data_IF_786303909307
#
_entry.id   IF_786303909307
#
_cell.length_a   1.000
_cell.length_b   1.000
_cell.length_c   1.000
_cell.angle_alpha   90.00
_cell.angle_beta   90.00
_cell.angle_gamma   90.00
#
_symmetry.space_group_name_H-M   'P 1'
#
loop_
_entity.id
_entity.type
_entity.pdbx_description
1 polymer ?
#
# COMPACT_ATOMS: atom_id res chain seq x y z
N UNK A 1 16.33 5.52 -5.93
CA UNK A 1 15.99 6.29 -7.02
C UNK A 1 16.80 5.94 -8.33
N UNK A 2 18.30 5.98 -7.99
CA UNK A 2 19.39 5.41 -9.09
C UNK A 2 19.30 4.05 -9.79
N UNK A 3 18.89 3.48 -8.52
CA UNK A 3 18.92 1.41 -9.11
C UNK A 3 17.46 1.11 -9.97
N UNK A 4 16.47 2.05 -9.94
CA UNK A 4 15.30 2.21 -10.51
C UNK A 4 15.21 2.35 -12.10
N UNK A 5 16.52 3.25 -12.06
CA UNK A 5 16.37 3.77 -13.53
C UNK A 5 17.45 3.00 -14.24
N UNK A 6 18.29 2.11 -13.29
CA UNK A 6 19.11 1.08 -13.75
C UNK A 6 18.46 -0.07 -13.88
N UNK A 7 17.50 -0.48 -13.90
CA UNK A 7 16.35 -1.41 -14.10
C UNK A 7 15.93 -1.11 -14.89
N UNK A 8 15.28 0.05 -15.33
CA UNK A 8 14.23 0.34 -16.54
C UNK A 8 15.48 0.02 -17.70
N UNK A 9 16.59 0.77 -17.38
CA UNK A 9 17.55 0.97 -18.87
C UNK A 9 18.49 -0.24 -18.59
N UNK A 10 18.55 -1.16 -17.77
CA UNK A 10 18.95 -2.96 -17.98
C UNK A 10 17.81 -3.76 -19.07
N UNK A 11 16.17 -3.45 -18.02
CA UNK A 11 15.40 -4.45 -18.97
C UNK A 11 15.24 -3.99 -20.44
N UNK A 12 15.09 -1.88 -20.92
CA UNK A 12 15.49 -1.87 -22.07
C UNK A 12 16.80 -2.08 -23.28
N UNK A 13 17.95 -2.12 -22.10
CA UNK A 13 18.83 -2.82 -22.93
C UNK A 13 18.76 -4.51 -23.25
N UNK A 14 18.36 -4.91 -22.33
CA UNK A 14 18.45 -6.72 -22.77
C UNK A 14 16.78 -7.04 -23.25
N UNK A 15 16.54 -5.98 -23.78
CA UNK A 15 15.53 -6.21 -25.09
C UNK A 15 16.19 -6.05 -26.76
N UNK A 16 16.81 -5.08 -26.01
CA UNK A 16 17.98 -5.28 -28.01
C UNK A 16 18.77 -5.68 -28.21
N UNK A 17 18.98 -6.45 -27.48
CA UNK A 17 20.65 -7.92 -27.52
C UNK A 17 20.00 -8.82 -28.29
N UNK A 18 18.33 -9.64 -28.10
CA UNK A 18 17.85 -10.38 -28.89
C UNK A 18 17.86 -10.71 -30.27
N UNK A 19 18.88 -10.23 -31.20
CA UNK A 19 18.80 -9.52 -32.30
C UNK A 19 19.26 -10.47 -33.39
N UNK A 20 19.81 -12.04 -32.97
CA UNK A 20 20.32 -12.86 -33.77
C UNK A 20 18.88 -13.85 -34.05
N UNK A 21 18.40 -13.73 -35.39
CA UNK A 21 18.01 -14.59 -36.22
C UNK A 21 16.83 -15.07 -36.13
N UNK A 22 15.49 -14.57 -35.44
CA UNK A 22 14.50 -15.16 -34.93
C UNK A 22 13.24 -14.25 -34.75
N UNK A 23 14.36 -12.26 -34.00
CA UNK A 23 13.50 -11.46 -33.54
C UNK A 23 12.46 -10.72 -34.66
N UNK A 24 11.81 -11.06 -36.08
CA UNK A 24 10.75 -10.27 -36.39
C UNK A 24 9.52 -11.43 -36.82
N UNK A 25 9.42 -12.39 -36.29
CA UNK A 25 8.42 -13.42 -35.85
C UNK A 25 7.76 -13.15 -35.10
N UNK A 26 9.04 -12.96 -34.15
CA UNK A 26 8.40 -12.96 -32.52
C UNK A 26 7.76 -11.30 -32.00
N UNK A 27 8.55 -10.36 -32.56
CA UNK A 27 7.86 -8.66 -32.78
C UNK A 27 6.65 -8.78 -32.86
N UNK A 28 6.19 -9.62 -34.42
CA UNK A 28 4.81 -9.47 -35.34
C UNK A 28 3.89 -10.23 -34.87
N UNK A 29 4.61 -11.11 -33.31
CA UNK A 29 3.17 -12.10 -32.66
C UNK A 29 3.15 -11.34 -31.36
N UNK A 30 4.24 -10.90 -31.14
CA UNK A 30 3.57 -9.60 -29.61
C UNK A 30 2.62 -9.10 -30.41
N UNK A 31 3.12 -7.92 -31.51
CA UNK A 31 2.02 -6.94 -31.93
C UNK A 31 0.61 -7.58 -31.89
N UNK A 32 0.61 -8.55 -32.92
CA UNK A 32 -1.02 -9.27 -32.98
C UNK A 32 -1.28 -9.48 -31.68
N UNK A 33 -0.72 -9.92 -30.61
CA UNK A 33 -1.22 -10.06 -29.41
C UNK A 33 -1.72 -8.78 -28.73
N UNK A 34 -0.82 -7.94 -28.82
CA UNK A 34 -1.26 -6.27 -28.47
C UNK A 34 -2.55 -5.61 -29.21
N UNK A 35 -2.80 -6.17 -30.41
CA UNK A 35 -3.66 -5.51 -30.95
C UNK A 35 -5.26 -6.47 -30.90
N UNK A 36 -5.07 -7.73 -30.36
CA UNK A 36 -5.97 -8.59 -30.35
C UNK A 36 -6.56 -7.91 -28.92
N UNK A 37 -5.98 -7.18 -28.15
CA UNK A 37 -6.13 -6.61 -26.12
C UNK A 37 -6.69 -5.16 -26.87
N UNK A 38 -6.51 -4.46 -27.69
CA UNK A 38 -6.65 -3.33 -28.10
C UNK A 38 -5.73 -2.69 -27.71
N UNK A 39 -4.22 -2.64 -26.95
CA UNK A 39 -3.34 -2.09 -26.49
C UNK A 39 -2.95 -1.38 -26.96
N UNK A 40 -2.85 -1.31 -28.77
CA UNK A 40 -2.24 -0.98 -30.03
C UNK A 40 -2.96 -0.65 -30.83
N UNK A 41 -2.63 0.43 -32.11
CA UNK A 41 -3.09 0.91 -33.33
C UNK A 41 -3.33 -0.54 -33.90
N UNK A 42 -4.73 -0.42 -34.60
CA UNK A 42 -5.13 -1.72 -35.83
C UNK A 42 -4.34 -1.79 -36.82
N UNK A 43 -3.18 -0.88 -37.11
CA UNK A 43 -2.48 -1.10 -38.34
C UNK A 43 -1.27 -1.84 -37.86
N UNK A 44 -0.86 -1.98 -37.05
CA UNK A 44 0.14 -2.74 -36.30
C UNK A 44 -0.31 -4.37 -36.19
N UNK A 45 0.81 -5.18 -36.55
CA UNK A 45 0.87 -6.36 -36.66
C UNK A 45 -0.06 -6.81 -37.88
N UNK A 46 -0.36 -8.21 -37.74
CA UNK A 46 -0.88 -9.02 -39.74
C UNK A 46 -2.74 -8.78 -38.81
N UNK A 47 -3.13 -8.77 -39.66
CA UNK A 47 -5.24 -8.87 -40.02
C UNK A 47 -5.33 -10.12 -39.45
N UNK A 48 -4.17 -11.24 -39.18
CA UNK A 48 -5.04 -13.03 -38.74
C UNK A 48 -4.91 -12.88 -37.48
N UNK A 49 -6.36 -13.90 -37.60
CA UNK A 49 -6.62 -14.16 -36.32
C UNK A 49 -5.48 -14.47 -35.49
N UNK A 50 -5.16 -14.31 -34.15
CA UNK A 50 -4.15 -14.18 -33.22
C UNK A 50 -4.01 -15.76 -33.11
N UNK A 51 -2.69 -16.29 -33.16
CA UNK A 51 -2.40 -18.01 -33.36
C UNK A 51 -2.05 -18.32 -31.64
N UNK A 52 -2.81 -19.41 -31.31
CA UNK A 52 -2.70 -19.67 -29.90
C UNK A 52 -1.19 -20.38 -29.36
N UNK A 53 -0.11 -20.50 -30.25
CA UNK A 53 1.43 -20.81 -30.16
C UNK A 53 1.68 -19.12 -30.03
N UNK A 54 1.12 -18.07 -30.37
CA UNK A 54 1.73 -16.69 -30.40
C UNK A 54 1.65 -16.48 -28.71
N UNK A 55 0.30 -16.78 -28.63
CA UNK A 55 -0.31 -16.10 -26.86
C UNK A 55 0.87 -17.45 -25.94
N UNK A 56 1.15 -18.52 -26.01
CA UNK A 56 2.31 -19.00 -25.47
C UNK A 56 3.33 -18.44 -25.54
N UNK A 57 3.89 -17.64 -26.49
CA UNK A 57 5.37 -17.28 -26.86
C UNK A 57 4.97 -15.69 -25.86
N UNK A 58 4.01 -15.10 -26.24
CA UNK A 58 3.56 -13.93 -25.32
C UNK A 58 3.97 -14.48 -23.80
N UNK A 59 3.36 -15.42 -22.98
CA UNK A 59 2.75 -15.52 -21.91
C UNK A 59 4.53 -15.69 -21.43
N UNK A 60 5.11 -16.92 -22.29
CA UNK A 60 6.86 -17.03 -21.90
C UNK A 60 7.15 -15.53 -21.74
N UNK A 61 7.35 -14.90 -22.99
CA UNK A 61 8.29 -13.75 -22.82
C UNK A 61 7.66 -12.50 -21.79
N UNK A 62 6.48 -12.67 -21.26
CA UNK A 62 6.26 -11.74 -19.89
C UNK A 62 6.69 -12.20 -18.91
N UNK A 63 6.41 -13.74 -18.54
CA UNK A 63 7.35 -14.18 -17.21
C UNK A 63 8.66 -14.10 -17.45
N UNK A 64 9.75 -14.28 -18.46
CA UNK A 64 11.14 -13.83 -18.70
C UNK A 64 11.29 -12.23 -18.03
N UNK A 65 10.46 -11.55 -18.77
CA UNK A 65 10.31 -9.96 -18.41
C UNK A 65 10.65 -10.30 -16.22
N UNK A 66 9.28 -10.84 -15.99
CA UNK A 66 9.20 -10.78 -14.54
C UNK A 66 10.28 -11.51 -13.89
N UNK A 67 10.64 -12.51 -14.07
CA UNK A 67 12.19 -12.96 -13.79
C UNK A 67 13.70 -12.25 -13.78
N UNK A 68 13.26 -11.33 -14.83
CA UNK A 68 14.63 -10.84 -15.52
C UNK A 68 14.58 -8.98 -14.26
N UNK A 69 13.21 -8.30 -13.82
CA UNK A 69 12.69 -7.26 -12.73
C UNK A 69 13.48 -8.27 -11.29
N UNK A 70 13.11 -9.04 -11.43
CA UNK A 70 13.29 -10.41 -10.17
C UNK A 70 14.68 -10.25 -10.13
N UNK A 71 15.67 -10.56 -10.77
CA UNK A 71 16.87 -10.70 -11.30
C UNK A 71 17.65 -9.46 -11.00
N UNK A 72 17.50 -8.05 -10.91
CA UNK A 72 17.65 -7.03 -10.97
C UNK A 72 17.76 -6.26 -10.13
N UNK A 73 16.19 -6.45 -9.23
CA UNK A 73 15.26 -6.29 -8.22
C UNK A 73 16.04 -6.86 -7.00
N UNK A 74 16.50 -8.18 -6.79
CA UNK A 74 17.52 -9.22 -5.93
C UNK A 74 18.90 -8.78 -5.76
N UNK A 75 19.53 -7.59 -6.46
CA UNK A 75 20.79 -7.52 -6.07
C UNK A 75 21.27 -6.98 -5.06
N UNK A 76 20.22 -6.34 -3.96
CA UNK A 76 20.15 -6.12 -2.41
C UNK A 76 19.06 -7.45 -1.52
N UNK A 77 20.80 -8.07 -0.98
CA UNK A 77 20.35 -9.16 -0.22
C UNK A 77 18.96 -8.88 1.33
N UNK A 78 19.22 -7.62 1.17
CA UNK A 78 18.43 -7.02 2.04
C UNK A 78 16.62 -7.00 1.91
N UNK A 79 16.72 -6.74 0.67
CA UNK A 79 15.37 -6.38 -0.19
C UNK A 79 14.36 -7.22 -0.53
N UNK A 80 14.97 -9.18 -0.12
CA UNK A 80 14.27 -10.15 -0.67
C UNK A 80 12.65 -10.35 -0.16
N UNK A 81 12.23 -10.05 0.65
CA UNK A 81 11.04 -9.93 0.69
C UNK A 81 10.14 -8.97 0.05
N UNK A 82 10.81 -7.82 -0.01
CA UNK A 82 10.28 -6.69 -0.70
C UNK A 82 9.80 -6.97 -2.31
N UNK A 83 11.13 -7.51 -2.79
CA UNK A 83 11.43 -7.98 -3.99
C UNK A 83 9.99 -8.93 -4.60
N UNK A 84 9.62 -9.68 -3.31
CA UNK A 84 8.64 -10.66 -4.30
C UNK A 84 7.24 -10.30 -3.58
N UNK A 85 6.78 -9.28 -2.79
CA UNK A 85 5.44 -8.59 -2.83
C UNK A 85 5.98 -7.66 -4.25
N UNK A 86 6.71 -6.55 -4.64
CA UNK A 86 6.92 -6.30 -5.90
C UNK A 86 6.24 -6.65 -6.81
N UNK A 87 7.20 -7.95 -7.39
CA UNK A 87 6.66 -9.01 -8.52
C UNK A 87 5.32 -9.26 -8.41
N UNK A 88 5.02 -9.62 -7.05
CA UNK A 88 3.48 -9.90 -7.13
C UNK A 88 2.73 -9.15 -7.41
N UNK A 89 2.58 -7.79 -7.12
CA UNK A 89 1.94 -6.62 -7.06
C UNK A 89 1.98 -5.77 -8.84
N UNK A 90 3.35 -5.87 -9.49
CA UNK A 90 3.32 -6.18 -11.14
C UNK A 90 2.88 -6.81 -11.57
N UNK A 91 2.70 -8.56 -11.32
CA UNK A 91 1.98 -9.47 -12.28
C UNK A 91 0.50 -8.92 -12.11
N UNK A 92 -0.06 -7.96 -11.55
CA UNK A 92 -1.25 -8.25 -11.12
C UNK A 92 -1.73 -6.50 -12.24
N UNK A 93 -0.97 -6.19 -12.60
CA UNK A 93 -1.09 -5.24 -13.64
C UNK A 93 -0.66 -5.25 -15.15
N UNK A 94 -0.66 -4.45 -15.91
CA UNK A 94 -0.27 -4.36 -17.03
C UNK A 94 0.81 -4.03 -17.43
N UNK A 95 1.88 -4.16 -16.11
CA UNK A 95 3.27 -3.80 -16.54
C UNK A 95 3.99 -4.47 -17.82
N UNK A 96 4.04 -5.84 -17.60
CA UNK A 96 4.41 -6.62 -18.85
C UNK A 96 3.79 -6.49 -20.10
N UNK A 97 2.55 -5.71 -20.12
CA UNK A 97 1.56 -5.45 -21.55
C UNK A 97 2.70 -4.11 -21.76
N UNK A 98 2.63 -3.08 -20.73
CA UNK A 98 3.09 -2.01 -21.38
C UNK A 98 4.51 -1.90 -21.64
N UNK A 99 5.47 -2.78 -21.35
CA UNK A 99 6.60 -3.00 -21.63
C UNK A 99 6.77 -3.83 -23.57
N UNK A 100 5.40 -4.33 -23.36
CA UNK A 100 5.74 -5.14 -24.81
C UNK A 100 5.11 -4.05 -25.56
N UNK A 101 4.09 -2.77 -25.16
CA UNK A 101 3.90 -1.89 -26.16
C UNK A 101 5.00 -1.10 -26.46
N UNK A 102 5.92 -0.70 -25.73
CA UNK A 102 7.18 -0.52 -25.41
C UNK A 102 7.74 -0.68 -26.68
N UNK A 103 8.45 -2.14 -26.31
CA UNK A 103 8.60 -3.11 -27.49
C UNK A 103 8.32 -3.12 -28.78
N UNK A 104 7.21 -2.96 -28.73
CA UNK A 104 6.54 -2.85 -30.56
C UNK A 104 6.49 -1.57 -31.01
N UNK A 105 6.39 -0.50 -30.06
CA UNK A 105 6.89 0.88 -30.96
C UNK A 105 7.88 0.86 -30.64
N UNK A 106 8.87 0.70 -30.42
CA UNK A 106 10.62 0.85 -30.93
C UNK A 106 10.91 0.11 -31.90
N UNK A 107 10.17 -1.60 -32.19
CA UNK A 107 10.85 -1.55 -33.28
C UNK A 107 9.91 -1.45 -34.50
N UNK A 108 9.03 -0.76 -34.41
CA UNK A 108 8.07 -0.55 -35.85
C UNK A 108 8.65 1.13 -36.60
N UNK A 109 8.89 0.67 -37.67
CA UNK A 109 9.02 1.84 -38.70
C UNK A 109 8.22 3.41 -39.26
N UNK A 110 6.80 2.75 -39.13
CA UNK A 110 5.93 4.07 -39.41
C UNK A 110 4.92 4.24 -38.44
N UNK A 111 5.04 4.57 -37.15
CA UNK A 111 4.15 4.86 -36.56
C UNK A 111 4.48 6.46 -36.12
N UNK A 112 2.85 7.18 -36.32
CA UNK A 112 2.94 8.52 -36.23
C UNK A 112 2.55 8.73 -34.94
N UNK A 113 3.46 9.69 -34.30
CA UNK A 113 3.46 10.05 -32.91
C UNK A 113 4.05 9.15 -31.95
N UNK A 114 5.13 8.23 -32.75
CA UNK A 114 6.29 6.97 -31.85
C UNK A 114 6.84 7.33 -30.89
N UNK A 115 7.47 8.46 -30.18
CA UNK A 115 7.98 9.05 -29.06
C UNK A 115 7.31 9.56 -27.92
N UNK A 116 5.97 9.75 -28.52
CA UNK A 116 5.34 10.23 -27.45
C UNK A 116 4.13 8.83 -26.83
N UNK A 117 4.00 7.87 -28.12
CA UNK A 117 3.86 6.87 -27.63
C UNK A 117 4.08 6.09 -26.80
N UNK A 118 5.43 6.02 -26.73
CA UNK A 118 7.00 5.40 -26.11
C UNK A 118 6.90 5.96 -24.76
N UNK A 119 6.58 7.10 -24.75
CA UNK A 119 6.31 7.92 -23.43
C UNK A 119 5.79 8.02 -22.31
N UNK A 120 3.67 8.03 -23.12
CA UNK A 120 3.18 7.11 -22.31
C UNK A 120 2.79 5.83 -22.20
N UNK A 121 3.70 5.00 -22.84
CA UNK A 121 3.82 3.46 -22.57
C UNK A 121 4.89 3.04 -20.96
N UNK A 122 5.88 3.74 -21.16
CA UNK A 122 6.59 3.95 -20.32
C UNK A 122 6.61 4.73 -18.93
N UNK A 123 5.60 6.00 -19.06
CA UNK A 123 5.17 6.68 -17.86
C UNK A 123 3.63 5.34 -17.30
N UNK A 124 3.22 4.98 -17.79
CA UNK A 124 2.48 3.49 -17.03
C UNK A 124 3.01 2.27 -16.42
N UNK A 125 4.36 2.09 -17.03
CA UNK A 125 5.47 1.25 -16.50
C UNK A 125 5.98 1.80 -15.02
N UNK A 126 6.44 3.18 -15.18
CA UNK A 126 6.76 3.69 -14.37
C UNK A 126 6.16 3.87 -13.37
N UNK A 127 5.11 4.55 -13.43
CA UNK A 127 3.34 4.23 -12.25
C UNK A 127 3.65 3.22 -11.97
N UNK A 128 3.23 1.90 -12.73
CA UNK A 128 2.79 0.61 -12.20
C UNK A 128 3.92 -0.01 -10.86
N UNK A 129 5.39 0.34 -10.80
CA UNK A 129 6.61 0.00 -10.25
C UNK A 129 6.33 1.25 -9.16
N UNK A 130 6.19 2.08 -9.52
CA UNK A 130 6.70 2.80 -8.37
C UNK A 130 5.32 2.67 -7.22
N UNK A 131 4.15 2.44 -7.80
CA UNK A 131 2.95 2.05 -6.71
C UNK A 131 3.13 0.96 -6.12
N UNK A 132 3.36 -0.51 -6.91
CA UNK A 132 4.15 -1.82 -6.59
C UNK A 132 5.01 -1.46 -5.35
N UNK A 133 6.24 -0.52 -5.48
CA UNK A 133 7.03 -0.82 -4.40
C UNK A 133 6.67 0.68 -3.19
N UNK A 134 5.81 1.12 -3.67
CA UNK A 134 5.05 1.72 -2.63
C UNK A 134 4.24 0.92 -1.72
N UNK A 135 3.47 0.28 -2.16
CA UNK A 135 2.60 -1.05 -1.62
C UNK A 135 3.31 -1.46 -0.37
N UNK A 136 4.39 -2.20 -1.00
CA UNK A 136 5.06 -2.95 -0.30
C UNK A 136 5.80 -2.44 0.62
N UNK A 137 6.87 -0.86 0.64
CA UNK A 137 7.29 -0.64 1.26
C UNK A 137 6.05 -0.22 2.71
N UNK A 138 4.92 0.22 2.51
CA UNK A 138 3.89 0.57 3.19
C UNK A 138 3.22 -0.93 4.17
N UNK A 139 3.14 -2.03 3.18
CA UNK A 139 2.78 -3.35 3.84
C UNK A 139 4.02 -3.74 4.76
N UNK A 140 5.23 -3.36 4.41
CA UNK A 140 6.28 -3.51 5.96
C UNK A 140 6.71 -2.81 6.92
N UNK A 141 6.42 -1.58 6.60
CA UNK A 141 6.42 -0.55 7.63
C UNK A 141 5.37 -0.78 8.54
N UNK A 142 4.02 -0.76 8.13
CA UNK A 142 2.40 -0.64 8.83
C UNK A 142 2.32 -2.33 9.33
N UNK A 143 3.00 -2.86 8.64
CA UNK A 143 3.27 -4.38 9.51
C UNK A 143 3.66 -4.87 10.48
N UNK A 144 5.04 -3.99 10.25
CA UNK A 144 5.45 -3.85 11.73
C UNK A 144 5.30 -2.89 13.06
N UNK A 145 4.57 -2.13 12.03
CA UNK A 145 4.17 -1.16 13.41
C UNK A 145 2.68 -1.85 14.06
N UNK A 146 2.65 -2.59 12.96
CA UNK A 146 0.95 -3.77 13.57
C UNK A 146 1.70 -4.83 14.76
N UNK A 147 2.95 -5.81 14.28
CA UNK A 147 3.06 -6.28 15.21
C UNK A 147 3.76 -5.91 16.52
N UNK A 148 4.33 -4.56 15.96
CA UNK A 148 4.82 -3.95 18.07
C UNK A 148 4.14 -3.57 18.27
N UNK A 149 2.56 -3.02 17.78
CA UNK A 149 1.43 -2.88 18.75
C UNK A 149 0.64 -4.12 19.25
N UNK A 150 0.85 -5.60 18.93
CA UNK A 150 0.46 -6.52 19.07
C UNK A 150 1.25 -7.48 20.39
N UNK A 151 2.23 -6.96 20.29
CA UNK A 151 3.23 -7.56 20.63
C UNK A 151 3.73 -6.66 22.02
N UNK A 152 3.40 -5.61 22.61
CA UNK A 152 3.37 -4.86 23.89
C UNK A 152 2.95 -5.89 24.88
N UNK A 153 4.02 -6.72 25.75
CA UNK A 153 3.37 -6.99 27.35
C UNK A 153 3.00 -6.80 27.93
N UNK A 154 1.71 -6.62 28.02
CA UNK A 154 0.93 -5.96 29.24
C UNK A 154 1.14 -5.55 30.57
N UNK A 155 2.37 -5.78 31.33
CA UNK A 155 3.51 -6.39 32.13
C UNK A 155 3.93 -4.49 32.69
N UNK A 156 3.08 -4.00 33.37
CA UNK A 156 3.74 -2.50 34.36
C UNK A 156 3.05 -1.81 33.92
N UNK A 157 1.62 -1.22 34.02
CA UNK A 157 1.76 0.23 34.81
C UNK A 157 0.26 0.27 35.38
N UNK A 158 0.84 1.02 36.34
CA UNK A 158 0.37 1.09 37.98
C UNK A 158 -1.13 2.09 37.34
N UNK A 159 -2.41 1.71 36.74
CA UNK A 159 -3.58 2.54 35.92
C UNK A 159 -3.84 3.33 37.68
N UNK A 160 -4.45 5.17 37.18
CA UNK A 160 -5.15 5.32 38.39
C UNK A 160 -6.50 5.22 37.82
N UNK A 161 -6.92 5.56 38.92
CA UNK A 161 -8.48 5.37 39.23
C UNK A 161 -9.54 6.32 37.56
N UNK A 162 -8.93 7.49 37.56
CA UNK A 162 -9.51 7.89 36.44
C UNK A 162 -9.33 7.26 34.99
N UNK A 163 -8.02 6.42 35.13
CA UNK A 163 -7.73 5.26 33.44
C UNK A 163 -8.63 4.56 33.67
N UNK A 164 -9.21 4.18 35.00
CA UNK A 164 -10.25 3.05 34.62
C UNK A 164 -11.62 3.23 34.28
N UNK A 165 -11.88 4.25 34.43
CA UNK A 165 -13.53 4.93 34.20
C UNK A 165 -13.63 5.28 32.59
N UNK A 166 -12.28 5.57 32.06
CA UNK A 166 -11.90 6.35 30.57
C UNK A 166 -12.03 4.91 29.88
N UNK A 167 -11.54 3.26 30.72
CA UNK A 167 -11.41 2.17 30.21
C UNK A 167 -12.60 1.47 30.30
N UNK A 168 -13.22 1.87 31.14
CA UNK A 168 -14.84 1.03 30.93
C UNK A 168 -15.56 1.86 29.62
N UNK A 169 -15.50 3.20 29.51
CA UNK A 169 -16.39 3.92 28.46
C UNK A 169 -16.03 3.57 27.20
N UNK A 170 -14.40 3.25 26.83
CA UNK A 170 -14.21 3.06 25.92
C UNK A 170 -14.21 1.11 25.41
N UNK A 171 -14.17 0.27 26.62
CA UNK A 171 -14.75 -0.84 26.25
C UNK A 171 -16.65 -1.10 25.85
N UNK A 172 -17.09 -0.33 26.75
CA UNK A 172 -18.43 0.12 26.27
C UNK A 172 -19.08 0.56 25.01
N UNK A 173 -17.84 1.74 24.02
CA UNK A 173 -17.84 2.35 22.95
C UNK A 173 -17.58 1.22 21.96
N UNK A 174 -16.94 0.42 21.96
CA UNK A 174 -16.54 -0.79 21.29
C UNK A 174 -17.32 -1.68 21.19
N UNK A 175 -18.07 -2.24 21.96
CA UNK A 175 -18.97 -3.03 22.41
C UNK A 175 -20.20 -2.88 21.45
N UNK A 176 -20.77 -1.29 22.01
CA UNK A 176 -21.63 -1.05 21.58
C UNK A 176 -22.18 -0.33 19.44
N UNK A 177 -20.49 0.10 19.55
CA UNK A 177 -20.19 0.11 18.11
C UNK A 177 -19.88 -1.06 17.22
N UNK A 178 -19.37 -1.70 17.89
CA UNK A 178 -19.36 -4.11 17.20
C UNK A 178 -18.22 -3.61 16.72
N UNK A 179 -17.03 -3.24 16.89
CA UNK A 179 -15.45 -2.70 16.38
C UNK A 179 -14.71 -4.34 16.71
N UNK A 180 -15.31 -5.06 17.63
CA UNK A 180 -14.56 -6.00 17.92
C UNK A 180 -15.83 -7.30 17.77
N UNK A 181 -15.10 -7.96 17.35
CA UNK A 181 -16.06 -9.56 16.99
C UNK A 181 -16.31 -9.80 18.45
N UNK A 182 -17.37 -9.96 18.91
CA UNK A 182 -17.82 -10.27 20.63
C UNK A 182 -17.68 -11.93 20.74
N UNK A 183 -18.32 -12.94 19.25
CA UNK A 183 -18.29 -14.13 19.76
C UNK A 183 -16.89 -14.79 19.85
N UNK A 184 -15.76 -14.11 18.96
CA UNK A 184 -14.22 -14.53 18.76
C UNK A 184 -13.74 -14.61 20.17
N UNK A 185 -13.99 -13.02 20.54
CA UNK A 185 -12.90 -11.96 21.77
C UNK A 185 -14.37 -11.63 22.76
N UNK A 186 -14.09 -12.76 24.01
CA UNK A 186 -15.03 -11.93 25.34
C UNK A 186 -14.13 -11.30 25.76
N UNK A 187 -14.85 -10.04 25.51
CA UNK A 187 -14.70 -8.67 26.10
C UNK A 187 -15.47 -8.12 26.72
N UNK A 188 -14.52 -8.39 28.25
CA UNK A 188 -15.85 -8.02 29.18
C UNK A 188 -16.04 -6.52 29.35
N UNK A 189 -16.70 -5.88 29.54
CA UNK A 189 -17.24 -4.43 29.58
C UNK A 189 -16.51 -3.67 30.31
N UNK A 190 -16.51 -4.42 31.92
CA UNK A 190 -15.98 -3.71 33.39
C UNK A 190 -15.01 -5.04 33.93
N UNK A 191 -14.17 -5.00 33.18
CA UNK A 191 -13.51 -6.02 33.83
C UNK A 191 -12.75 -5.77 35.44
N UNK A 192 -12.94 -4.68 35.83
CA UNK A 192 -12.32 -4.11 37.16
C UNK A 192 -13.54 -3.87 38.64
N UNK A 193 -14.49 -4.23 37.57
CA UNK A 193 -15.85 -4.86 38.87
C UNK A 193 -15.69 -2.99 39.52
N UNK A 194 -15.65 -1.57 38.21
CA UNK A 194 -15.83 -0.88 39.10
C UNK A 194 -17.47 -0.32 39.53
N UNK A 195 -17.83 0.32 39.96
CA UNK A 195 -19.26 1.65 40.04
C UNK A 195 -19.62 2.37 39.56
N UNK A 196 -20.45 1.64 38.04
CA UNK A 196 -20.50 2.26 36.61
C UNK A 196 -21.55 3.00 36.68
N UNK A 197 -22.29 3.29 38.40
CA UNK A 197 -23.77 4.11 38.27
C UNK A 197 -23.81 5.43 38.06
N UNK A 198 -22.18 5.97 37.83
CA UNK A 198 -22.03 7.54 38.22
C UNK A 198 -21.04 8.28 36.50
N UNK A 199 -20.96 7.00 36.01
CA UNK A 199 -19.82 6.78 35.19
C UNK A 199 -20.94 7.55 33.49
N UNK A 200 -20.66 8.76 33.13
CA UNK A 200 -21.30 9.65 32.15
C UNK A 200 -20.12 9.18 30.84
N UNK A 201 -20.63 7.70 30.23
CA UNK A 201 -19.60 7.83 28.70
C UNK A 201 -20.06 8.58 27.68
N UNK A 202 -21.48 8.91 27.68
CA UNK A 202 -21.74 10.02 26.75
C UNK A 202 -21.03 11.32 26.32
N UNK A 203 -20.42 11.51 27.94
CA UNK A 203 -19.67 12.77 27.68
C UNK A 203 -17.97 12.45 27.73
N UNK A 204 -17.64 11.34 28.44
CA UNK A 204 -16.42 10.81 28.25
C UNK A 204 -15.97 10.38 27.20
N UNK A 205 -16.40 9.34 26.80
CA UNK A 205 -16.26 8.52 25.14
C UNK A 205 -15.64 9.72 23.94
N UNK A 206 -16.53 11.02 23.33
CA UNK A 206 -15.96 12.31 22.59
C UNK A 206 -15.33 12.70 22.99
N UNK A 207 -14.97 13.23 24.57
CA UNK A 207 -13.84 13.95 24.59
C UNK A 207 -12.68 12.98 24.50
N UNK A 208 -12.39 12.04 24.69
CA UNK A 208 -11.34 10.90 24.23
C UNK A 208 -10.97 10.81 23.10
N UNK A 209 -12.00 10.72 22.20
CA UNK A 209 -11.84 10.25 20.89
C UNK A 209 -11.08 11.95 20.43
N UNK A 210 -11.65 12.71 20.35
CA UNK A 210 -11.49 13.97 20.17
C UNK A 210 -9.67 14.68 21.44
N UNK A 211 -9.35 14.07 22.14
CA UNK A 211 -8.15 14.23 22.64
C UNK A 211 -6.93 13.46 22.06
N UNK A 212 -6.94 12.32 21.82
CA UNK A 212 -6.25 11.47 20.84
C UNK A 212 -6.87 11.71 19.40
N UNK A 213 -7.55 12.57 18.77
CA UNK A 213 -7.11 13.18 17.64
C UNK A 213 -6.43 14.13 17.64
N UNK A 214 -7.02 14.97 18.66
CA UNK A 214 -5.81 16.16 18.90
C UNK A 214 -4.41 16.02 19.03
N UNK A 215 -4.11 14.71 19.60
CA UNK A 215 -2.48 14.49 19.87
C UNK A 215 -2.15 14.02 18.90
N UNK A 216 -2.77 13.02 17.90
CA UNK A 216 -2.29 12.91 16.42
C UNK A 216 -1.82 13.58 15.55
N UNK A 217 -2.71 14.73 15.16
CA UNK A 217 -2.26 15.89 14.52
C UNK A 217 -1.19 16.25 14.96
N UNK A 218 -1.40 16.80 16.30
CA UNK A 218 -0.32 17.71 16.69
C UNK A 218 0.92 16.89 16.54
N UNK A 219 1.07 15.61 16.77
CA UNK A 219 2.35 14.51 16.15
C UNK A 219 2.54 14.89 14.90
N UNK A 220 1.51 14.28 13.60
CA UNK A 220 1.69 14.67 12.47
C UNK A 220 2.61 16.06 12.12
N UNK A 221 2.33 17.08 12.27
CA UNK A 221 3.46 18.71 12.46
C UNK A 221 4.12 18.52 13.19
N UNK A 222 4.16 18.08 14.40
CA UNK A 222 5.65 18.23 14.78
C UNK A 222 6.88 17.37 14.41
N UNK A 223 6.81 16.47 13.78
CA UNK A 223 7.45 15.80 13.29
C UNK A 223 8.17 16.38 11.71
N UNK A 224 7.91 17.77 11.85
CA UNK A 224 8.51 18.54 10.38
C UNK A 224 9.48 19.35 11.06
N UNK A 225 9.34 19.25 12.30
CA UNK A 225 10.42 20.70 13.34
C UNK A 225 11.59 19.71 13.35
N UNK A 226 11.96 18.67 13.81
CA UNK A 226 13.22 18.37 14.67
C UNK A 226 14.91 18.34 14.28
N UNK A 227 14.94 19.24 12.98
CA UNK A 227 16.05 20.21 12.77
C UNK A 227 15.96 21.52 13.16
N UNK A 228 15.54 21.94 13.64
CA UNK A 228 15.26 23.56 13.27
C UNK A 228 15.31 24.30 14.89
N UNK A 229 16.24 24.18 16.02
CA UNK A 229 15.82 25.19 16.91
C UNK A 229 15.29 26.93 16.23
N UNK A 230 14.27 26.53 15.24
CA UNK A 230 13.47 27.99 15.14
C UNK A 230 12.00 28.19 16.34
N UNK A 231 11.39 28.84 16.44
CA UNK A 231 10.12 28.95 17.71
C UNK A 231 8.56 28.44 17.14
N UNK A 232 8.16 27.70 17.64
CA UNK A 232 6.87 27.05 17.39
C UNK A 232 6.15 27.60 15.91
N UNK A 233 6.23 26.85 15.16
CA UNK A 233 5.46 27.98 13.69
C UNK A 233 3.86 27.32 14.05
N UNK A 234 3.41 28.66 13.87
CA UNK A 234 2.04 28.39 14.13
C UNK A 234 1.73 27.72 12.84
N UNK A 235 0.81 26.70 13.40
CA UNK A 235 0.36 25.35 12.42
C UNK A 235 -0.83 26.40 11.24
N UNK A 236 -0.63 25.65 10.22
CA UNK A 236 -1.68 26.70 9.12
C UNK A 236 -3.14 25.79 8.83
N UNK A 237 -4.10 26.54 10.02
CA UNK A 237 -5.27 25.86 9.89
C UNK A 237 -5.30 25.00 8.71
N UNK A 238 -5.56 25.75 7.69
CA UNK A 238 -6.33 24.86 6.60
C UNK A 238 -5.69 23.06 6.47
N UNK A 239 -4.42 23.33 6.92
CA UNK A 239 -3.93 21.98 6.76
C UNK A 239 -4.13 21.57 8.05
N UNK A 240 -4.32 21.57 9.26
CA UNK A 240 -5.30 21.42 10.39
C UNK A 240 -6.82 20.67 10.32
N UNK A 241 -6.92 21.21 9.56
CA UNK A 241 -8.44 21.37 9.41
C UNK A 241 -8.88 20.21 8.45
N UNK A 242 -7.67 19.94 7.20
CA UNK A 242 -7.78 18.94 5.98
C UNK A 242 -7.35 17.55 6.91
N UNK A 243 -6.18 17.69 7.76
CA UNK A 243 -5.78 16.10 8.65
C UNK A 243 -6.50 15.79 9.37
N UNK A 244 -7.88 16.75 10.35
CA UNK A 244 -8.75 16.22 11.14
C UNK A 244 -9.81 15.99 10.28
N UNK A 245 -10.11 16.07 9.02
CA UNK A 245 -11.32 15.48 8.67
C UNK A 245 -11.07 14.16 7.66
N UNK A 246 -9.49 14.07 7.30
CA UNK A 246 -9.03 12.74 7.05
C UNK A 246 -9.26 12.02 7.58
N UNK A 247 -8.45 12.00 9.02
CA UNK A 247 -8.83 11.07 10.35
C UNK A 247 -10.08 10.71 10.72
N UNK A 248 -10.86 11.79 10.45
CA UNK A 248 -12.57 11.56 10.82
C UNK A 248 -13.28 10.70 9.70
N UNK A 249 -13.21 10.83 8.71
CA UNK A 249 -13.48 10.61 7.18
C UNK A 249 -13.37 8.96 7.36
N UNK A 250 -11.78 8.88 7.75
CA UNK A 250 -10.92 7.56 7.52
C UNK A 250 -11.56 6.81 8.92
N UNK A 251 -12.53 7.49 9.53
CA UNK A 251 -12.43 6.55 10.82
C UNK A 251 -11.40 6.30 11.78
N UNK A 252 -10.48 6.80 11.55
CA UNK A 252 -8.91 6.77 12.25
C UNK A 252 -9.11 5.64 14.07
N UNK A 253 -10.03 6.39 14.71
CA UNK A 253 -10.31 6.37 15.95
C UNK A 253 -11.09 4.53 16.05
N UNK A 254 -12.41 4.63 15.46
CA UNK A 254 -12.59 3.46 15.64
C UNK A 254 -12.45 2.33 14.93
N UNK A 255 -11.07 2.10 14.25
CA UNK A 255 -10.01 1.25 13.31
C UNK A 255 -8.68 1.30 14.68
N UNK A 256 -8.46 2.23 15.06
CA UNK A 256 -7.14 1.61 15.80
C UNK A 256 -7.42 1.46 17.22
N UNK A 257 -8.63 2.38 18.11
CA UNK A 257 -9.23 1.41 19.45
C UNK A 257 -8.78 -0.06 19.71
N UNK A 258 -9.71 -1.07 18.87
CA UNK A 258 -9.57 -2.28 18.85
C UNK A 258 -8.36 -2.92 19.11
N UNK A 259 -7.37 -2.25 18.19
CA UNK A 259 -6.22 -3.18 18.38
C UNK A 259 -5.13 -2.92 20.02
N UNK A 260 -5.59 -1.67 20.67
CA UNK A 260 -5.00 -1.79 22.05
C UNK A 260 -5.88 -2.90 23.09
N UNK A 261 -7.24 -3.33 22.83
CA UNK A 261 -7.40 -4.51 23.47
C UNK A 261 -7.42 -5.50 23.15
N UNK A 262 -6.84 -6.06 21.69
CA UNK A 262 -6.73 -7.40 21.15
C UNK A 262 -5.70 -7.57 21.69
N UNK A 263 -4.63 -6.98 22.10
CA UNK A 263 -3.78 -7.02 22.66
C UNK A 263 -3.93 -8.29 23.69
N UNK A 264 -4.58 -7.89 24.40
CA UNK A 264 -4.82 -8.47 26.15
C UNK A 264 -5.04 -10.09 25.66
N UNK A 265 -5.55 -10.54 24.16
CA UNK A 265 -6.39 -12.12 23.88
C UNK A 265 -4.86 -12.44 23.34
N UNK A 266 -4.83 -14.03 23.42
CA UNK A 266 -4.00 -14.72 22.84
C UNK A 266 -4.89 -15.11 21.83
N UNK A 267 -4.12 -14.47 20.57
CA UNK A 267 -4.85 -14.63 18.92
C UNK A 267 -3.92 -15.70 18.65
N UNK A 268 -5.17 -16.30 17.68
CA UNK A 268 -4.09 -17.32 16.94
C UNK A 268 -3.60 -17.14 15.98
N UNK A 269 -2.54 -17.45 15.37
CA UNK A 269 -2.01 -16.97 14.01
C UNK A 269 -2.80 -16.68 12.71
N UNK A 270 -3.86 -17.64 12.26
CA UNK A 270 -4.14 -16.98 11.32
C UNK A 270 -5.19 -16.01 11.53
N UNK A 271 -5.65 -15.63 13.02
CA UNK A 271 -6.27 -14.47 13.23
C UNK A 271 -5.58 -13.15 13.42
N UNK A 272 -3.99 -13.32 14.02
CA UNK A 272 -3.32 -12.04 13.63
C UNK A 272 -2.85 -11.75 11.89
N UNK A 273 -2.83 -12.58 11.84
CA UNK A 273 -2.75 -12.59 9.93
C UNK A 273 -4.00 -11.38 9.22
N UNK A 274 -5.27 -12.08 9.73
CA UNK A 274 -6.18 -11.19 8.59
C UNK A 274 -6.64 -10.13 9.48
N UNK A 275 -6.07 -9.59 10.78
CA UNK A 275 -5.99 -8.19 11.32
C UNK A 275 -4.90 -7.71 10.71
N UNK A 276 -3.75 -8.17 10.80
CA UNK A 276 -2.70 -7.59 9.96
C UNK A 276 -3.20 -6.74 8.64
N UNK A 277 -3.68 -7.60 7.47
CA UNK A 277 -3.63 -7.53 6.46
C UNK A 277 -4.80 -6.18 6.65
N UNK A 278 -6.27 -6.44 7.39
CA UNK A 278 -6.80 -5.57 7.43
C UNK A 278 -6.15 -3.80 7.65
N UNK A 279 -5.52 -4.17 9.02
CA UNK A 279 -4.53 -2.97 9.33
C UNK A 279 -3.76 -2.49 8.47
N UNK A 280 -3.12 -2.66 7.91
CA UNK A 280 -1.93 -2.42 6.15
C UNK A 280 -2.66 -1.70 5.43
N UNK A 281 -4.24 -2.18 5.26
CA UNK A 281 -4.65 -1.55 4.09
C UNK A 281 -5.37 -0.37 4.50
N UNK A 282 -6.05 -0.25 6.04
CA UNK A 282 -6.46 0.59 6.84
C UNK A 282 -5.47 1.78 6.59
N UNK A 283 -4.45 1.96 6.86
CA UNK A 283 -3.14 2.39 7.18
C UNK A 283 -3.02 3.64 5.98
N UNK A 284 -2.99 2.43 4.57
CA UNK A 284 -2.27 2.74 3.63
C UNK A 284 -3.92 4.01 2.95
N UNK A 285 -5.07 3.19 3.46
CA UNK A 285 -6.13 4.64 2.44
C UNK A 285 -5.95 5.31 3.69
N UNK A 286 -5.59 5.72 4.55
CA UNK A 286 -5.36 6.51 5.27
C UNK A 286 -4.15 7.66 5.04
N UNK A 287 -2.58 6.97 4.80
CA UNK A 287 -2.13 7.53 4.57
C UNK A 287 -1.99 8.31 3.09
N UNK A 288 -3.11 7.60 1.84
CA UNK A 288 -3.41 8.26 0.88
C UNK A 288 -3.57 9.42 1.36
N UNK A 289 -4.98 9.63 2.25
CA UNK A 289 -6.09 11.36 2.16
C UNK A 289 -5.56 11.81 3.00
N UNK A 290 -4.18 11.65 4.41
CA UNK A 290 -3.06 12.66 4.75
C UNK A 290 -2.52 13.20 3.61
N UNK A 291 -1.45 12.57 2.86
CA UNK A 291 -0.93 13.33 1.58
C UNK A 291 -1.10 14.22 0.87
N UNK A 292 -2.84 14.77 0.49
CA UNK A 292 -3.45 15.08 0.29
C UNK A 292 -3.90 16.68 1.02
N UNK A 293 -3.46 16.59 2.31
CA UNK A 293 -3.55 17.62 3.38
C UNK A 293 -2.01 18.31 2.95
N UNK A 294 -1.06 18.02 2.54
CA UNK A 294 0.40 18.49 2.90
C UNK A 294 1.09 19.23 1.06
N UNK A 295 0.18 18.74 0.21
CA UNK A 295 0.03 19.48 -1.30
C UNK A 295 -0.15 20.39 -1.42
#
# INVERSE_FOLDING_TARGET
MKLFYIIIICLISSLSEGRSGGGRETSSCIADYLKSKGLIESNLGSDRPLNPLCTTVVQVTKSHIMDSVKLEVMSDKNMKKEVDCVIENLSKTDFSNNLLVVYVYETSDNIVDREKKIQEAQSKVTRATFDAFLRCKSEKNFGLYFDDLLEVDSSAVEEEEASHKEDYCIRKYIIEKRLIDLEIYNLKMNPKNLDTTKINCTYLTPKYIKDFEDDLVRTLLDDSSEDSAEEPKELNPIEVACLWNAIRKGKYVDEMIPYNYLKEFNLGSETKRNLRSKFVAFMRNLSDSLTKCTL
#
